data_IF_191650970341
#
_entry.id   IF_191650970341
#
_cell.length_a   1.000
_cell.length_b   1.000
_cell.length_c   1.000
_cell.angle_alpha   90.00
_cell.angle_beta   90.00
_cell.angle_gamma   90.00
#
_symmetry.space_group_name_H-M   'P 1'
#
loop_
_entity.id
_entity.type
_entity.pdbx_description
1 polymer ?
#
# COMPACT_ATOMS: atom_id res chain seq x y z
N UNK A 1 -15.57 31.48 4.80
CA UNK A 1 -15.22 29.87 4.33
C UNK A 1 -15.67 29.00 3.71
N UNK A 2 -14.44 28.45 2.50
CA UNK A 2 -15.00 27.54 1.49
C UNK A 2 -16.18 26.17 1.70
N UNK A 3 -17.22 26.33 1.13
CA UNK A 3 -18.21 25.12 1.27
C UNK A 3 -18.18 24.44 2.46
N UNK A 4 -18.89 25.02 3.82
CA UNK A 4 -18.89 24.57 5.00
C UNK A 4 -20.18 24.12 5.16
N UNK A 5 -21.29 23.97 4.86
CA UNK A 5 -22.80 23.58 4.45
C UNK A 5 -22.69 22.46 5.03
N UNK A 6 -23.54 21.58 5.63
CA UNK A 6 -24.05 20.40 5.45
C UNK A 6 -24.40 19.61 4.11
N UNK A 7 -25.14 20.47 3.13
CA UNK A 7 -25.37 20.17 2.32
C UNK A 7 -24.14 19.77 1.26
N UNK A 8 -23.14 20.79 1.25
CA UNK A 8 -21.79 20.60 0.62
C UNK A 8 -20.94 19.05 0.82
N UNK A 9 -21.24 19.21 1.86
CA UNK A 9 -20.25 17.76 2.78
C UNK A 9 -21.37 16.55 2.35
N UNK A 10 -22.31 16.78 2.39
CA UNK A 10 -23.60 15.39 2.08
C UNK A 10 -23.27 15.15 0.09
N UNK A 11 -22.66 16.76 -0.92
CA UNK A 11 -22.79 16.37 -1.81
C UNK A 11 -21.28 15.87 -2.29
N UNK A 12 -20.16 16.45 -1.46
CA UNK A 12 -19.11 15.89 -1.71
C UNK A 12 -18.75 14.47 -1.69
N UNK A 13 -19.51 13.86 -0.50
CA UNK A 13 -19.47 12.56 -0.12
C UNK A 13 -20.08 11.65 -1.18
N UNK A 14 -21.38 11.89 -1.81
CA UNK A 14 -22.51 11.65 -2.73
C UNK A 14 -22.04 11.42 -3.93
N UNK A 15 -20.90 12.37 -4.51
CA UNK A 15 -20.25 12.38 -5.65
C UNK A 15 -19.00 11.49 -5.90
N UNK A 16 -18.55 10.78 -4.46
CA UNK A 16 -17.34 9.90 -4.73
C UNK A 16 -16.50 10.20 -3.46
N UNK A 17 -16.22 11.22 -2.74
CA UNK A 17 -15.40 11.24 -1.72
C UNK A 17 -15.41 10.62 -0.56
N UNK A 18 -13.89 9.94 -0.85
CA UNK A 18 -13.99 9.41 0.65
C UNK A 18 -14.10 9.85 2.25
N UNK A 19 -13.95 10.94 1.48
CA UNK A 19 -13.75 11.57 3.11
C UNK A 19 -14.00 13.54 3.10
N UNK A 20 -14.49 14.15 3.33
CA UNK A 20 -14.86 15.33 3.64
C UNK A 20 -13.92 16.72 4.41
N UNK A 21 -13.63 17.34 4.40
CA UNK A 21 -12.94 18.45 5.46
C UNK A 21 -13.04 19.97 4.93
N UNK A 22 -13.62 20.98 5.78
CA UNK A 22 -14.22 22.38 5.33
C UNK A 22 -12.49 23.15 5.80
N UNK A 23 -12.81 24.22 5.23
CA UNK A 23 -11.28 24.80 5.97
C UNK A 23 -12.37 26.30 7.25
N UNK A 24 -11.01 26.45 7.64
CA UNK A 24 -9.83 26.05 8.17
C UNK A 24 -10.08 24.97 8.64
N UNK A 25 -9.15 24.21 8.71
CA UNK A 25 -8.65 23.13 9.37
C UNK A 25 -7.80 22.83 10.31
N UNK A 26 -7.32 21.85 11.14
CA UNK A 26 -6.33 21.56 11.50
C UNK A 26 -5.86 20.82 10.79
N UNK A 27 -4.10 20.97 10.83
CA UNK A 27 -3.32 19.85 10.37
C UNK A 27 -3.11 18.43 10.68
N UNK A 28 -3.34 18.29 12.47
CA UNK A 28 -3.48 16.91 12.98
C UNK A 28 -4.36 15.95 12.40
N UNK A 29 -5.28 16.91 12.20
CA UNK A 29 -6.60 16.05 11.43
C UNK A 29 -6.49 15.74 10.10
N UNK A 30 -5.77 16.47 9.79
CA UNK A 30 -6.38 16.16 8.14
C UNK A 30 -4.97 15.04 7.76
N UNK A 31 -3.87 15.26 8.96
CA UNK A 31 -3.01 13.39 8.50
C UNK A 31 -3.78 12.15 9.51
N UNK A 32 -4.43 12.90 10.22
CA UNK A 32 -5.05 11.45 11.28
C UNK A 32 -6.35 10.89 9.98
N UNK A 33 -7.01 11.88 9.40
CA UNK A 33 -8.20 11.52 7.96
C UNK A 33 -7.48 10.37 7.50
N UNK A 34 -6.18 11.03 6.44
CA UNK A 34 -5.24 10.38 5.79
C UNK A 34 -5.22 9.05 5.98
N UNK A 35 -4.72 8.85 7.23
CA UNK A 35 -3.91 7.82 7.77
C UNK A 35 -5.16 6.90 7.66
N UNK A 36 -6.20 7.54 8.35
CA UNK A 36 -7.55 6.25 8.54
C UNK A 36 -7.63 5.97 7.01
N UNK A 37 -8.08 6.88 5.86
CA UNK A 37 -8.12 6.01 4.58
C UNK A 37 -7.07 5.52 3.72
N UNK A 38 -5.96 5.58 4.29
CA UNK A 38 -5.21 4.43 3.90
C UNK A 38 -5.32 3.43 4.19
N UNK A 39 -5.28 3.36 5.66
CA UNK A 39 -5.90 1.83 7.01
C UNK A 39 -7.11 1.12 6.26
N UNK A 40 -8.27 1.87 5.85
CA UNK A 40 -9.40 1.82 5.21
C UNK A 40 -8.85 0.46 3.67
N UNK A 41 -8.10 1.03 2.68
CA UNK A 41 -7.60 1.00 1.45
C UNK A 41 -6.47 -0.50 1.95
N UNK A 42 -5.85 -0.28 2.86
CA UNK A 42 -5.28 -1.54 3.52
C UNK A 42 -5.61 -2.62 4.09
N UNK A 43 -6.94 -2.52 4.73
CA UNK A 43 -7.42 -3.65 5.68
C UNK A 43 -7.96 -4.46 5.01
N UNK A 44 -8.04 -4.62 3.62
CA UNK A 44 -8.67 -5.63 2.69
C UNK A 44 -7.49 -6.54 2.78
N UNK A 45 -7.35 -7.52 3.68
CA UNK A 45 -6.22 -8.90 3.41
C UNK A 45 -4.82 -8.20 3.04
N UNK A 46 -4.12 -7.49 3.75
CA UNK A 46 -2.43 -7.83 3.81
C UNK A 46 -2.58 -9.69 4.44
N UNK A 47 -2.79 -10.51 3.73
CA UNK A 47 -2.10 -11.70 3.80
C UNK A 47 -0.84 -11.66 4.46
N UNK A 48 -0.23 -11.92 5.30
CA UNK A 48 0.96 -11.77 5.65
C UNK A 48 1.72 -12.97 5.38
N UNK A 49 1.47 -14.05 4.92
CA UNK A 49 2.09 -15.09 4.42
C UNK A 49 1.54 -15.44 2.99
N UNK A 50 2.05 -15.03 1.84
CA UNK A 50 1.88 -15.12 0.61
C UNK A 50 2.47 -17.12 -0.02
N UNK A 51 2.03 -17.53 -0.79
CA UNK A 51 1.75 -18.88 -0.85
C UNK A 51 1.99 -18.97 -2.54
N UNK A 52 3.17 -18.79 -3.48
CA UNK A 52 3.53 -19.37 -4.71
C UNK A 52 4.35 -20.88 -4.69
N UNK A 53 3.26 -21.53 -5.24
CA UNK A 53 4.38 -22.98 -5.94
C UNK A 53 4.62 -24.01 -4.44
N UNK A 54 6.27 -23.52 -4.66
CA UNK A 54 6.99 -23.94 -3.25
C UNK A 54 7.61 -23.36 -2.31
N UNK A 55 7.61 -21.34 -2.59
CA UNK A 55 8.00 -20.49 -1.57
C UNK A 55 6.23 -20.16 -1.08
N UNK A 56 7.01 -19.79 0.28
CA UNK A 56 6.30 -19.17 1.09
C UNK A 56 6.91 -17.78 1.61
N UNK A 57 6.19 -17.06 1.61
CA UNK A 57 6.92 -15.42 1.17
C UNK A 57 5.92 -14.74 2.66
N UNK A 58 7.06 -14.60 3.61
CA UNK A 58 5.88 -13.51 4.98
C UNK A 58 6.25 -12.25 4.44
N UNK A 59 5.55 -11.71 4.63
CA UNK A 59 5.70 -10.46 3.81
C UNK A 59 5.60 -9.05 5.12
N UNK A 60 5.20 -9.49 6.27
CA UNK A 60 5.18 -9.07 7.26
C UNK A 60 6.68 -8.94 7.90
N UNK A 61 7.25 -10.37 7.93
CA UNK A 61 8.53 -10.64 8.92
C UNK A 61 9.49 -10.19 7.39
N UNK A 62 9.24 -10.40 6.11
CA UNK A 62 10.69 -9.96 5.15
C UNK A 62 10.98 -10.95 5.41
N UNK A 63 11.00 -12.72 4.98
CA UNK A 63 10.94 -14.43 5.24
C UNK A 63 10.47 -14.85 3.57
N UNK A 64 11.65 -14.95 3.27
CA UNK A 64 11.31 -16.41 2.59
C UNK A 64 11.67 -17.51 2.36
N UNK A 65 10.70 -18.77 2.38
CA UNK A 65 10.82 -20.22 2.11
C UNK A 65 10.52 -20.69 1.03
N UNK A 66 11.65 -21.89 0.65
CA UNK A 66 11.63 -22.71 -0.31
C UNK A 66 11.14 -24.10 0.64
N UNK A 67 9.95 -24.45 0.37
CA UNK A 67 9.80 -25.76 1.15
C UNK A 67 10.43 -25.93 2.81
N UNK A 68 11.23 -26.16 3.34
CA UNK A 68 12.09 -25.81 4.71
C UNK A 68 12.61 -25.11 4.61
N UNK A 69 13.71 -24.57 3.49
CA UNK A 69 15.04 -23.45 3.50
C UNK A 69 14.08 -22.45 3.26
N UNK A 70 15.29 -21.64 4.11
CA UNK A 70 14.95 -20.22 4.45
C UNK A 70 15.97 -19.64 2.68
N UNK A 71 15.91 -18.53 2.35
CA UNK A 71 16.18 -18.10 1.35
C UNK A 71 16.56 -16.48 1.53
N UNK A 72 17.80 -15.88 1.98
CA UNK A 72 18.22 -14.85 2.01
C UNK A 72 18.39 -14.03 0.90
N UNK A 73 17.66 -12.91 0.62
CA UNK A 73 17.77 -11.85 0.17
C UNK A 73 17.63 -10.84 -0.08
N UNK A 74 18.55 -9.65 -0.78
CA UNK A 74 18.54 -8.37 -0.58
C UNK A 74 17.17 -7.85 -0.30
N UNK A 75 17.35 -6.50 0.04
CA UNK A 75 16.15 -5.58 -0.18
C UNK A 75 15.20 -5.69 -1.13
N UNK A 76 16.12 -5.32 -2.24
CA UNK A 76 15.47 -5.46 -3.89
C UNK A 76 15.22 -6.32 -4.16
N UNK A 77 15.74 -7.53 -4.17
CA UNK A 77 15.19 -8.96 -4.73
C UNK A 77 14.28 -9.45 -3.85
N UNK A 78 13.51 -9.08 -2.97
CA UNK A 78 12.93 -9.42 -2.10
C UNK A 78 11.69 -8.28 -2.74
N UNK A 79 12.01 -6.92 -2.80
CA UNK A 79 10.97 -6.39 -3.33
C UNK A 79 10.23 -6.69 -4.46
N UNK A 80 11.00 -7.19 -5.09
CA UNK A 80 10.50 -7.50 -6.14
C UNK A 80 9.99 -9.24 -6.57
N UNK A 81 10.08 -9.82 -5.80
CA UNK A 81 9.93 -11.16 -5.77
C UNK A 81 8.39 -10.80 -4.40
N UNK A 82 8.11 -10.26 -3.98
CA UNK A 82 6.85 -9.77 -3.48
C UNK A 82 5.90 -9.54 -4.36
N UNK A 83 6.53 -8.05 -5.32
CA UNK A 83 5.45 -7.58 -6.13
C UNK A 83 5.18 -8.54 -7.25
N UNK A 84 5.42 -9.65 -7.55
CA UNK A 84 5.67 -10.64 -8.34
C UNK A 84 4.82 -11.68 -7.70
N UNK A 85 4.69 -12.12 -6.53
CA UNK A 85 3.80 -12.93 -5.55
C UNK A 85 3.01 -12.65 -5.64
N UNK A 86 2.23 -11.01 -5.10
CA UNK A 86 0.94 -10.06 -4.93
C UNK A 86 0.58 -10.55 -6.36
N UNK A 87 0.81 -10.66 -7.26
CA UNK A 87 0.06 -10.72 -8.66
C UNK A 87 0.38 -11.93 -9.51
N UNK A 88 0.41 -12.68 -8.62
CA UNK A 88 1.16 -14.76 -9.13
C UNK A 88 0.17 -14.74 -10.19
N UNK A 89 0.34 -15.19 -11.31
CA UNK A 89 -0.36 -15.63 -12.46
C UNK A 89 -0.86 -14.47 -13.47
N UNK A 90 -0.64 -13.30 -12.80
CA UNK A 90 -0.67 -12.49 -13.92
C UNK A 90 0.83 -11.93 -14.68
N UNK A 91 0.75 -11.12 -15.55
CA UNK A 91 2.21 -10.69 -15.96
C UNK A 91 2.20 -9.06 -15.82
N UNK A 92 3.57 -9.19 -15.01
CA UNK A 92 3.76 -8.31 -15.01
C UNK A 92 4.88 -7.30 -15.36
N UNK A 93 4.77 -6.12 -16.24
CA UNK A 93 5.69 -5.38 -16.80
C UNK A 93 7.04 -4.98 -15.91
N UNK A 94 8.08 -4.75 -16.67
CA UNK A 94 9.05 -4.10 -16.12
C UNK A 94 9.32 -2.68 -16.11
N UNK A 95 7.77 -1.81 -16.18
CA UNK A 95 8.02 -0.64 -15.79
C UNK A 95 6.77 -0.54 -14.76
N UNK A 96 6.05 -1.24 -14.21
CA UNK A 96 5.26 -1.62 -12.53
C UNK A 96 6.64 -2.10 -12.10
N UNK A 97 7.11 -3.15 -11.95
CA UNK A 97 8.15 -3.07 -11.25
C UNK A 97 8.77 -2.46 -11.19
N UNK A 98 9.68 -1.14 -12.10
CA UNK A 98 10.55 -0.09 -11.70
C UNK A 98 9.51 0.78 -10.68
N UNK A 99 8.23 0.95 -10.67
CA UNK A 99 7.66 2.30 -10.09
C UNK A 99 7.79 1.44 -8.91
N UNK A 100 7.09 0.35 -8.51
CA UNK A 100 6.78 -0.10 -7.45
C UNK A 100 8.20 -0.50 -6.48
N UNK A 101 9.13 -0.90 -7.11
CA UNK A 101 10.36 -1.21 -6.30
C UNK A 101 11.44 -0.10 -5.86
N UNK A 102 11.42 1.18 -7.18
CA UNK A 102 12.09 2.24 -6.62
C UNK A 102 11.60 3.08 -6.28
N UNK A 103 10.64 3.65 -6.19
CA UNK A 103 9.81 4.68 -6.06
C UNK A 103 9.28 4.70 -4.30
N UNK A 104 9.20 3.46 -3.86
CA UNK A 104 8.45 3.37 -2.78
C UNK A 104 10.01 2.75 -1.56
N UNK A 105 11.28 2.61 -2.07
CA UNK A 105 12.46 2.06 -1.26
C UNK A 105 13.47 3.37 -1.28
N UNK A 106 13.34 4.59 -1.88
CA UNK A 106 13.67 5.60 -1.85
C UNK A 106 14.13 6.28 -0.34
N UNK A 107 14.46 5.66 0.81
CA UNK A 107 14.55 6.36 2.15
C UNK A 107 16.06 7.25 1.50
N UNK A 108 15.78 8.60 1.16
CA UNK A 108 16.70 9.07 0.16
C UNK A 108 18.00 9.32 1.83
N UNK A 109 19.43 9.67 0.89
CA UNK A 109 20.27 10.50 0.88
C UNK A 109 21.17 10.43 -0.28
N UNK A 110 21.62 11.83 -0.47
CA UNK A 110 21.83 12.17 -1.28
C UNK A 110 23.31 11.91 -2.17
#
# INVERSE_FOLDING_TARGET
TAKDGEYDEAEGLDTGADDYLTKPFSYVVLVARVRALLRRRGAGTAVPVLTVGSLRIDTAARRVLRGEDEITLTAKEFAVLEQLALRAGQVVSKAEILEHVWDFAYDGDP
#
